data_IF_771557692293
#
_entry.id   IF_771557692293
#
_cell.length_a   1.000
_cell.length_b   1.000
_cell.length_c   1.000
_cell.angle_alpha   90.00
_cell.angle_beta   90.00
_cell.angle_gamma   90.00
#
_symmetry.space_group_name_H-M   'P 1'
#
loop_
_entity.id
_entity.type
_entity.pdbx_description
1 polymer ?
#
# COMPACT_ATOMS: atom_id res chain seq x y z
N UNK A 1 -5.45 -16.03 8.35
CA UNK A 1 -5.43 -15.95 6.84
C UNK A 1 -4.22 -15.16 6.08
N UNK A 2 -3.71 -16.01 5.22
CA UNK A 2 -2.33 -15.81 4.61
C UNK A 2 -3.29 -14.57 3.76
N UNK A 3 -1.87 -13.63 3.17
CA UNK A 3 -2.42 -12.36 2.59
C UNK A 3 -3.18 -13.24 0.82
N UNK A 4 -2.48 -14.71 0.47
CA UNK A 4 -2.59 -15.34 -0.56
C UNK A 4 -4.18 -15.82 -0.90
N UNK A 5 -4.81 -15.85 0.88
CA UNK A 5 -6.10 -16.28 0.37
C UNK A 5 -6.81 -14.97 0.44
N UNK A 6 -7.03 -13.80 0.99
CA UNK A 6 -7.46 -12.90 0.65
C UNK A 6 -7.22 -12.44 -1.07
N UNK A 7 -6.26 -12.58 -1.42
CA UNK A 7 -5.73 -12.34 -2.63
C UNK A 7 -6.53 -13.41 -3.82
N UNK A 8 -6.65 -15.00 -3.12
CA UNK A 8 -7.78 -16.00 -4.03
C UNK A 8 -9.08 -15.63 -4.38
N UNK A 9 -9.58 -14.88 -3.16
CA UNK A 9 -10.98 -14.91 -3.10
C UNK A 9 -11.55 -13.76 -4.12
N UNK A 10 -10.73 -12.66 -4.12
CA UNK A 10 -10.70 -11.63 -5.15
C UNK A 10 -10.91 -11.92 -6.72
N UNK A 11 -9.39 -12.93 -7.08
CA UNK A 11 -9.96 -13.47 -8.61
C UNK A 11 -11.25 -13.96 -8.79
N UNK A 12 -11.56 -14.54 -8.46
CA UNK A 12 -13.48 -14.89 -8.44
C UNK A 12 -14.32 -14.07 -8.75
N UNK A 13 -14.29 -12.92 -8.12
CA UNK A 13 -15.55 -11.46 -7.86
C UNK A 13 -15.40 -10.29 -8.33
N UNK A 14 -15.27 -10.45 -10.02
CA UNK A 14 -15.64 -9.23 -10.77
C UNK A 14 -13.83 -8.73 -11.17
N UNK A 15 -12.95 -8.70 -10.76
CA UNK A 15 -11.68 -8.20 -10.70
C UNK A 15 -10.23 -8.44 -11.77
N UNK A 16 -10.96 -9.90 -12.38
CA UNK A 16 -10.01 -10.30 -13.57
C UNK A 16 -8.62 -9.94 -13.88
N UNK A 17 -9.24 -8.30 -14.60
CA UNK A 17 -8.66 -8.02 -15.59
C UNK A 17 -7.35 -6.98 -14.67
N UNK A 18 -7.63 -6.84 -13.57
CA UNK A 18 -7.06 -6.17 -12.78
C UNK A 18 -6.14 -6.82 -11.96
N UNK A 19 -6.84 -7.76 -11.51
CA UNK A 19 -5.49 -9.28 -10.69
C UNK A 19 -4.55 -9.70 -11.98
N UNK A 20 -4.37 -9.88 -12.95
CA UNK A 20 -3.37 -9.79 -13.42
C UNK A 20 -2.17 -8.93 -13.93
N UNK A 21 -2.02 -7.55 -13.43
CA UNK A 21 -1.27 -6.58 -13.46
C UNK A 21 -0.90 -6.51 -11.66
N UNK A 22 -1.76 -6.80 -10.79
CA UNK A 22 -0.86 -7.05 -9.54
C UNK A 22 -0.49 -8.17 -9.37
N UNK A 23 -1.03 -8.96 -9.36
CA UNK A 23 -0.21 -10.88 -9.26
C UNK A 23 0.99 -10.81 -9.34
N UNK A 24 2.26 -10.49 -10.47
CA UNK A 24 3.17 -11.01 -10.38
C UNK A 24 4.24 -9.54 -9.60
N UNK A 25 3.34 -8.71 -8.75
CA UNK A 25 3.86 -7.94 -8.15
C UNK A 25 4.16 -8.24 -6.49
N UNK A 26 3.08 -8.63 -6.24
CA UNK A 26 2.71 -9.42 -4.50
C UNK A 26 3.52 -10.54 -4.87
N UNK A 27 3.98 -11.67 -5.65
CA UNK A 27 4.44 -12.84 -5.86
C UNK A 27 6.06 -12.47 -5.85
N UNK A 28 6.70 -11.57 -6.16
CA UNK A 28 7.98 -11.32 -6.48
C UNK A 28 8.56 -10.51 -4.59
N UNK A 29 7.38 -10.29 -3.99
CA UNK A 29 7.96 -9.66 -2.58
C UNK A 29 7.80 -10.60 -1.67
N UNK A 30 8.06 -11.23 -0.84
CA UNK A 30 8.21 -11.71 0.24
C UNK A 30 7.76 -10.67 1.49
N UNK A 31 6.90 -11.22 2.54
CA UNK A 31 6.27 -10.33 3.80
C UNK A 31 7.59 -10.21 4.83
N UNK A 32 8.21 -9.42 4.61
CA UNK A 32 9.38 -9.08 5.47
C UNK A 32 9.28 -8.54 7.20
N UNK A 33 8.88 -7.23 6.95
CA UNK A 33 8.10 -6.13 7.83
C UNK A 33 6.28 -6.48 8.64
N UNK A 34 5.97 -7.39 9.25
CA UNK A 34 4.44 -7.05 9.79
C UNK A 34 4.02 -6.47 11.29
N UNK A 35 3.37 -5.65 10.81
CA UNK A 35 3.04 -4.64 12.16
C UNK A 35 1.27 -5.27 12.15
N UNK A 36 1.41 -6.37 13.48
CA UNK A 36 0.07 -7.03 13.47
C UNK A 36 -1.05 -6.14 14.15
N UNK A 37 -2.21 -6.75 14.60
CA UNK A 37 -2.75 -5.79 15.36
C UNK A 37 -3.02 -5.74 16.37
N UNK A 38 -3.10 -4.36 17.35
CA UNK A 38 -2.70 -4.43 18.48
C UNK A 38 -0.92 -3.76 18.46
N UNK A 39 -0.24 -3.89 18.01
CA UNK A 39 0.82 -3.18 17.76
C UNK A 39 0.71 -1.99 17.04
N UNK A 40 1.78 -0.61 17.99
CA UNK A 40 1.45 0.65 17.84
C UNK A 40 3.42 0.94 17.27
N UNK A 41 3.37 1.39 16.26
CA UNK A 41 4.83 1.79 15.86
C UNK A 41 4.97 3.26 15.53
N UNK A 42 5.92 4.27 16.21
CA UNK A 42 6.18 5.46 15.80
C UNK A 42 7.43 5.46 15.67
N UNK A 43 7.68 6.33 14.22
CA UNK A 43 9.42 6.03 13.70
C UNK A 43 9.08 6.10 11.91
N UNK A 44 10.59 5.44 11.61
CA UNK A 44 10.46 5.18 10.30
C UNK A 44 11.06 4.03 9.88
N UNK A 45 10.47 3.35 9.28
CA UNK A 45 10.59 1.81 8.78
C UNK A 45 10.91 2.16 7.06
N UNK A 46 11.93 1.30 6.78
CA UNK A 46 12.24 1.33 5.31
C UNK A 46 12.88 -0.74 5.09
N UNK A 47 11.94 -0.76 4.32
CA UNK A 47 11.89 -2.57 3.55
C UNK A 47 12.91 -2.39 2.07
N UNK A 48 13.26 -3.53 1.80
CA UNK A 48 13.58 -3.84 -0.21
C UNK A 48 12.11 -4.93 -0.13
N UNK A 49 11.59 -5.54 0.61
CA UNK A 49 10.47 -5.89 -0.10
C UNK A 49 9.10 -5.74 0.24
N UNK A 50 8.32 -6.08 0.76
CA UNK A 50 7.07 -6.07 1.11
C UNK A 50 6.61 -5.30 3.00
N UNK A 51 5.85 -4.59 3.05
CA UNK A 51 5.69 -3.93 4.19
C UNK A 51 4.09 -4.29 4.56
N UNK A 52 3.47 -4.93 5.62
CA UNK A 52 2.24 -5.62 5.87
C UNK A 52 2.11 -5.06 7.40
N UNK A 53 0.85 -3.82 7.05
CA UNK A 53 0.03 -2.92 8.07
C UNK A 53 -1.39 -3.40 8.60
N UNK A 54 -1.51 -4.17 10.04
CA UNK A 54 -2.76 -4.07 10.59
C UNK A 54 -3.16 -3.54 12.08
N UNK A 55 -2.01 -2.82 12.33
CA UNK A 55 -2.16 -2.34 13.72
C UNK A 55 -2.01 -0.33 13.56
N UNK A 56 -1.46 0.11 14.59
CA UNK A 56 -1.87 1.73 14.32
C UNK A 56 0.20 1.70 13.70
N UNK A 57 0.21 2.93 13.31
CA UNK A 57 1.51 3.20 12.38
C UNK A 57 1.16 4.69 12.49
N UNK A 58 2.67 5.24 13.08
CA UNK A 58 3.03 6.96 12.84
C UNK A 58 4.22 7.55 12.33
N UNK A 59 4.12 8.03 11.63
CA UNK A 59 6.01 8.46 10.73
C UNK A 59 6.12 7.69 9.24
N UNK A 60 7.16 7.61 9.26
CA UNK A 60 7.72 7.17 7.29
C UNK A 60 7.42 5.39 7.21
N UNK A 61 7.39 5.37 5.88
CA UNK A 61 7.31 3.79 5.16
C UNK A 61 8.26 4.13 3.72
N UNK A 62 9.33 3.97 3.91
CA UNK A 62 10.30 3.44 2.30
C UNK A 62 10.17 1.89 1.86
N UNK A 63 9.21 1.22 0.76
CA UNK A 63 9.10 -0.01 0.95
C UNK A 63 8.63 -0.51 -0.62
N UNK A 64 9.50 -1.03 -1.27
CA UNK A 64 8.88 -1.59 -2.74
C UNK A 64 7.37 -1.71 -2.75
N UNK A 65 6.63 -2.25 -1.78
CA UNK A 65 4.94 -3.06 -1.78
C UNK A 65 4.70 -2.49 -0.26
N UNK A 66 3.84 -1.79 -0.38
CA UNK A 66 3.06 -1.24 1.42
C UNK A 66 1.55 -1.97 0.87
N UNK A 67 0.97 -2.78 2.13
CA UNK A 67 -0.20 -2.90 2.37
C UNK A 67 -0.60 -2.60 3.79
N UNK A 68 -1.69 -1.62 4.14
CA UNK A 68 -2.28 -1.08 5.08
C UNK A 68 -3.69 -2.41 4.75
N UNK A 69 -4.13 -3.18 5.88
CA UNK A 69 -5.06 -3.88 6.19
C UNK A 69 -6.67 -3.68 6.87
N UNK A 70 -7.43 -3.88 6.46
CA UNK A 70 -8.57 -3.71 6.46
C UNK A 70 -8.55 -3.02 8.19
N UNK A 71 -8.08 -3.72 9.21
CA UNK A 71 -7.86 -3.13 10.45
C UNK A 71 -6.84 -1.67 11.28
N UNK A 72 -6.14 -1.75 10.15
CA UNK A 72 -4.90 -0.31 9.87
C UNK A 72 -4.97 0.68 10.21
N UNK A 73 -5.00 1.54 11.24
CA UNK A 73 -4.85 2.68 11.27
C UNK A 73 -3.44 3.82 11.29
N UNK A 74 -2.98 4.43 10.23
CA UNK A 74 -1.66 4.84 9.81
C UNK A 74 -1.76 6.78 9.80
N UNK A 75 -0.87 7.29 10.77
CA UNK A 75 -0.79 8.26 10.11
C UNK A 75 0.80 8.55 9.31
N UNK A 76 1.19 8.67 8.06
CA UNK A 76 2.26 8.75 7.76
C UNK A 76 2.48 9.11 6.58
N UNK A 77 4.06 8.98 6.11
CA UNK A 77 4.63 9.40 4.87
C UNK A 77 4.79 8.21 4.33
N UNK A 78 4.47 8.04 3.14
CA UNK A 78 4.28 6.37 2.31
C UNK A 78 5.39 6.54 0.93
N UNK A 79 6.54 5.93 0.57
CA UNK A 79 6.93 5.53 -0.33
C UNK A 79 7.63 4.34 -1.13
N UNK A 80 6.60 4.38 -2.00
CA UNK A 80 6.86 2.69 -2.88
C UNK A 80 6.53 2.78 -4.14
N UNK A 81 6.64 1.43 -4.80
CA UNK A 81 6.17 1.26 -6.00
C UNK A 81 4.70 0.78 -6.07
N UNK A 82 4.44 0.17 -4.65
CA UNK A 82 2.93 -0.87 -5.07
C UNK A 82 2.25 -0.03 -3.97
N UNK A 83 1.31 0.62 -3.74
CA UNK A 83 0.71 0.75 -2.36
C UNK A 83 -0.52 0.35 -2.32
N UNK A 84 -1.34 -1.06 -1.59
CA UNK A 84 -2.36 -1.03 -1.01
C UNK A 84 -2.79 -0.65 -0.35
N UNK A 85 -4.35 0.06 -0.17
CA UNK A 85 -4.96 0.41 1.12
C UNK A 85 -6.45 -0.16 1.15
N UNK A 86 -6.51 -0.57 2.30
CA UNK A 86 -8.07 -1.49 2.58
C UNK A 86 -8.38 -0.72 4.04
N UNK A 87 -7.51 -0.16 4.79
CA UNK A 87 -7.53 0.56 6.08
C UNK A 87 -8.09 2.09 5.79
N UNK A 88 -7.78 2.49 7.28
CA UNK A 88 -7.65 4.26 7.36
C UNK A 88 -6.36 4.65 7.34
N UNK A 89 -6.22 5.65 6.45
CA UNK A 89 -4.72 6.05 6.21
C UNK A 89 -5.00 7.64 6.18
N UNK A 90 -3.71 8.43 6.77
CA UNK A 90 -4.21 9.84 6.76
C UNK A 90 -2.33 10.21 6.31
N UNK A 91 -1.98 11.35 5.54
CA UNK A 91 -0.92 11.76 5.33
C UNK A 91 -0.66 12.08 3.55
N UNK A 92 0.56 11.57 3.51
CA UNK A 92 1.51 11.74 2.20
C UNK A 92 1.63 10.61 1.48
N UNK A 93 0.74 10.28 0.23
CA UNK A 93 1.28 8.72 -0.14
C UNK A 93 1.94 9.16 -1.76
N UNK A 94 3.00 8.55 -1.69
CA UNK A 94 3.77 8.77 -3.02
C UNK A 94 4.00 7.18 -3.93
N UNK A 95 3.61 6.79 -4.48
CA UNK A 95 3.54 5.65 -5.52
C UNK A 95 3.27 5.06 -6.77
N UNK A 96 3.79 4.87 -7.54
CA UNK A 96 3.98 3.77 -8.83
C UNK A 96 2.57 3.69 -9.22
N UNK A 97 1.84 2.69 -8.13
CA UNK A 97 0.81 2.84 -8.41
C UNK A 97 -0.14 2.29 -6.75
N UNK A 98 -1.20 3.13 -7.05
CA UNK A 98 -2.11 3.25 -5.87
C UNK A 98 -3.34 2.10 -5.79
N UNK A 99 -3.71 1.61 -5.13
CA UNK A 99 -4.80 0.78 -4.89
C UNK A 99 -5.70 1.13 -3.76
N UNK A 100 -6.81 1.96 -4.18
CA UNK A 100 -7.68 1.83 -2.58
C UNK A 100 -8.74 0.98 -2.74
N UNK A 101 -8.75 -0.14 -1.69
CA UNK A 101 -10.15 -1.24 -1.67
C UNK A 101 -11.22 -0.64 -1.14
N UNK A 102 -12.41 -1.49 -1.80
CA UNK A 102 -13.91 -0.92 -0.95
C UNK A 102 -13.58 -0.26 0.60
N UNK A 103 -13.28 -0.73 1.78
CA UNK A 103 -13.37 -0.26 3.09
C UNK A 103 -12.31 1.14 3.03
N UNK A 104 -10.74 1.08 2.20
CA UNK A 104 -10.23 2.25 2.05
C UNK A 104 -10.88 3.18 2.59
N UNK A 105 -9.87 4.22 3.40
CA UNK A 105 -10.32 5.45 3.55
C UNK A 105 -9.36 6.06 3.65
N UNK A 106 -9.13 7.44 2.81
CA UNK A 106 -7.96 7.94 2.79
C UNK A 106 -8.10 9.07 2.71
N UNK A 107 -6.98 9.91 3.89
CA UNK A 107 -7.22 11.32 4.02
C UNK A 107 -5.83 12.26 3.86
N UNK A 108 -5.51 12.86 2.76
CA UNK A 108 -4.72 13.55 2.50
C UNK A 108 -3.67 13.55 1.07
N UNK A 109 -2.67 13.26 0.52
CA UNK A 109 -2.20 13.63 -0.99
C UNK A 109 -1.77 12.49 -1.51
N UNK A 110 -2.41 12.62 -2.43
CA UNK A 110 -2.20 11.31 -3.56
C UNK A 110 -1.32 11.85 -4.56
N UNK A 111 -0.08 11.13 -4.37
CA UNK A 111 0.98 11.37 -5.75
C UNK A 111 1.29 9.93 -6.38
N UNK A 112 0.37 9.63 -8.02
CA UNK A 112 1.00 8.42 -8.26
C UNK A 112 0.89 8.31 -9.78
N UNK A 113 1.57 7.26 -9.91
CA UNK A 113 1.48 6.57 -11.71
C UNK A 113 0.04 6.48 -12.07
N UNK A 114 -0.59 5.40 -11.50
CA UNK A 114 -1.42 4.89 -11.45
C UNK A 114 -2.25 4.53 -10.53
N UNK A 115 -3.96 5.02 -10.46
CA UNK A 115 -4.83 5.12 -9.46
C UNK A 115 -5.82 4.17 -9.57
N UNK A 116 -6.23 2.87 -8.92
CA UNK A 116 -7.39 2.36 -8.59
C UNK A 116 -8.23 2.72 -7.47
N UNK A 117 -9.36 2.94 -7.92
CA UNK A 117 -10.42 3.01 -6.97
C UNK A 117 -11.61 2.30 -6.68
N UNK A 118 -11.85 1.35 -5.72
CA UNK A 118 -13.35 0.49 -6.14
C UNK A 118 -14.41 1.27 -5.17
N UNK A 119 -15.44 0.64 -5.44
CA UNK A 119 -16.59 0.99 -5.17
C UNK A 119 -16.46 0.87 -3.56
N UNK A 120 -17.36 1.78 -3.07
CA UNK A 120 -17.20 1.73 -1.42
C UNK A 120 -15.86 2.59 -1.10
N UNK A 121 -14.77 3.32 -1.45
CA UNK A 121 -13.51 3.35 -1.27
C UNK A 121 -13.89 5.21 -0.86
N UNK A 122 -13.27 5.56 0.55
CA UNK A 122 -13.55 6.86 0.49
C UNK A 122 -12.16 7.61 0.68
N UNK A 123 -12.27 8.92 0.04
CA UNK A 123 -10.81 9.85 -0.02
C UNK A 123 -11.17 11.02 -0.01
N UNK A 124 -10.47 12.19 0.72
CA UNK A 124 -10.83 13.26 1.05
C UNK A 124 -9.07 13.90 0.72
N UNK A 125 -8.92 14.38 0.38
CA UNK A 125 -8.09 15.51 -0.19
C UNK A 125 -7.69 15.62 -1.95
N UNK A 126 -6.13 15.87 -2.00
CA UNK A 126 -5.87 15.74 -3.47
C UNK A 126 -5.15 14.58 -4.27
N UNK A 127 -5.48 14.63 -5.46
CA UNK A 127 -4.80 13.68 -5.95
C UNK A 127 -4.37 14.34 -7.06
N UNK A 128 -3.13 13.51 -7.17
CA UNK A 128 -1.79 14.19 -8.57
C UNK A 128 -1.74 12.77 -9.42
N UNK A 129 -2.23 12.68 -10.50
CA UNK A 129 -1.82 11.34 -11.33
C UNK A 129 -0.81 11.84 -12.94
N UNK A 130 0.03 11.07 -12.74
CA UNK A 130 0.99 10.84 -13.48
C UNK A 130 2.20 12.01 -14.17
N UNK A 131 2.75 12.44 -12.71
CA UNK A 131 3.56 13.34 -12.56
C UNK A 131 4.33 12.97 -11.40
N UNK A 132 4.80 11.83 -10.77
CA UNK A 132 5.56 11.90 -10.21
C UNK A 132 6.62 11.11 -11.03
N UNK A 133 7.83 11.85 -10.39
CA UNK A 133 9.38 10.57 -11.28
C UNK A 133 9.26 9.24 -10.63
N UNK A 134 9.26 8.52 -11.26
CA UNK A 134 9.58 6.78 -10.79
C UNK A 134 10.31 6.37 -9.39
N UNK A 135 9.41 5.32 -8.43
CA UNK A 135 10.18 5.63 -7.15
C UNK A 135 11.17 4.22 -7.07
N UNK A 136 12.54 4.39 -7.89
CA UNK A 136 13.01 3.38 -8.37
C UNK A 136 14.81 3.85 -7.58
N UNK A 137 15.06 4.28 -7.11
CA UNK A 137 16.31 4.83 -6.79
C UNK A 137 16.81 4.87 -5.21
N UNK A 138 15.85 4.81 -4.39
CA UNK A 138 16.33 4.21 -2.63
C UNK A 138 16.78 3.26 -2.06
N UNK A 139 16.27 2.01 -2.45
CA UNK A 139 15.92 0.58 -2.21
C UNK A 139 16.67 -0.35 -2.63
N UNK A 140 17.03 -0.35 -3.83
CA UNK A 140 17.95 -1.31 -4.43
C UNK A 140 19.58 -1.32 -3.51
N UNK A 141 19.63 -0.52 -2.91
CA UNK A 141 20.82 -0.33 -2.53
C UNK A 141 21.09 -1.07 -0.93
N UNK A 142 19.52 -1.20 -0.82
CA UNK A 142 19.30 -2.59 0.69
C UNK A 142 19.52 -3.66 0.02
N UNK A 143 19.51 -4.17 -1.27
CA UNK A 143 19.29 -5.31 -1.82
C UNK A 143 21.02 -5.89 -1.92
N UNK A 144 21.70 -5.14 -1.99
CA UNK A 144 23.08 -5.08 -2.38
C UNK A 144 23.85 -6.12 -1.06
#
# INVERSE_FOLDING_TARGET
MSVLAILVQWKNTLLGKLWRKFDPVFSQYPVDVFFPQGVFFDGEVESASLIRVEGEVRGSIRCPVVVFAATSKATVEVESRCLYIEGYCRGVFRSDMLYLAPSGHVEGDIHTETLYIEDGARMRGRICVGGHGKTHAAWEALTS
#
